data_IF_787813420820
#
_entry.id   IF_787813420820
#
_cell.length_a   1.000
_cell.length_b   1.000
_cell.length_c   1.000
_cell.angle_alpha   90.00
_cell.angle_beta   90.00
_cell.angle_gamma   90.00
#
_symmetry.space_group_name_H-M   'P 1'
#
loop_
_entity.id
_entity.type
_entity.pdbx_description
1 polymer ?
#
# COMPACT_ATOMS: atom_id res chain seq x y z
N UNK A 1 2.04 15.20 32.18
CA UNK A 1 3.10 16.23 31.41
C UNK A 1 1.76 17.01 30.37
N UNK A 2 1.05 16.35 29.50
CA UNK A 2 -0.03 16.77 28.76
C UNK A 2 -1.24 17.21 29.31
N UNK A 3 -1.50 16.46 30.61
CA UNK A 3 -2.55 17.39 31.32
C UNK A 3 -1.75 18.17 31.81
N UNK A 4 -1.05 18.24 32.42
CA UNK A 4 -0.39 20.02 33.40
C UNK A 4 -0.47 21.08 32.37
N UNK A 5 0.59 20.79 31.21
CA UNK A 5 0.38 21.89 30.46
C UNK A 5 -0.72 22.58 29.58
N UNK A 6 -2.28 21.65 29.71
CA UNK A 6 -3.17 22.18 29.18
C UNK A 6 -3.87 22.50 30.64
N UNK A 7 -4.12 22.30 31.86
CA UNK A 7 -4.12 22.83 32.71
C UNK A 7 -3.50 24.44 33.20
N UNK A 8 -2.44 24.19 32.59
CA UNK A 8 -1.65 25.97 33.20
C UNK A 8 -1.90 26.71 32.12
N UNK A 9 -1.90 26.17 30.65
CA UNK A 9 -2.48 27.05 29.95
C UNK A 9 -3.75 27.94 29.59
N UNK A 10 -4.44 26.75 30.17
CA UNK A 10 -6.02 27.01 30.61
C UNK A 10 -5.99 28.38 31.40
N UNK A 11 -5.36 28.41 32.78
CA UNK A 11 -5.18 29.42 33.55
C UNK A 11 -4.70 30.63 33.35
N UNK A 12 -3.92 30.20 32.62
CA UNK A 12 -3.17 31.44 31.62
C UNK A 12 -3.93 32.46 30.97
N UNK A 13 -5.40 31.45 30.04
CA UNK A 13 -5.89 32.79 29.63
C UNK A 13 -7.03 32.77 29.85
N UNK A 14 -7.20 32.49 31.30
CA UNK A 14 -8.55 32.91 32.50
C UNK A 14 -9.82 32.09 31.90
N UNK A 15 -9.76 31.21 31.13
CA UNK A 15 -10.64 30.03 30.40
C UNK A 15 -11.09 29.20 31.86
N UNK A 16 -11.23 29.66 33.07
CA UNK A 16 -12.13 29.12 34.24
C UNK A 16 -11.27 28.71 35.63
N UNK A 17 -11.04 27.92 36.44
CA UNK A 17 -10.39 27.82 37.14
C UNK A 17 -10.00 26.26 37.06
N UNK A 18 -8.92 26.57 37.56
CA UNK A 18 -7.62 25.56 37.43
C UNK A 18 -8.10 24.18 37.83
N UNK A 19 -9.19 23.85 38.34
CA UNK A 19 -9.76 22.67 38.38
C UNK A 19 -10.60 22.29 37.08
N UNK A 20 -11.13 23.21 36.63
CA UNK A 20 -12.35 23.00 35.19
C UNK A 20 -10.88 22.69 33.96
N UNK A 21 -10.04 23.20 33.78
CA UNK A 21 -8.99 23.08 32.61
C UNK A 21 -7.97 21.41 33.66
N UNK A 22 -7.62 21.14 34.17
CA UNK A 22 -7.29 19.66 34.97
C UNK A 22 -8.59 18.88 34.28
N UNK A 23 -9.66 18.95 34.53
CA UNK A 23 -10.88 17.88 34.37
C UNK A 23 -11.19 17.64 32.90
N UNK A 24 -10.59 19.02 32.40
CA UNK A 24 -11.12 18.72 30.99
C UNK A 24 -9.62 17.95 29.94
N UNK A 25 -8.47 18.13 30.36
CA UNK A 25 -7.25 17.62 30.27
C UNK A 25 -7.14 16.13 30.45
N UNK A 26 -8.17 15.56 31.76
CA UNK A 26 -8.49 14.28 31.95
C UNK A 26 -9.08 13.58 31.14
N UNK A 27 -10.19 14.40 31.00
CA UNK A 27 -11.27 13.54 30.16
C UNK A 27 -10.61 13.84 28.43
N UNK A 28 -10.05 14.74 27.83
CA UNK A 28 -8.86 14.27 26.98
C UNK A 28 -8.22 13.03 26.56
N UNK A 29 -7.71 13.17 27.74
CA UNK A 29 -6.35 11.85 28.33
C UNK A 29 -7.12 10.48 28.11
N UNK A 30 -8.00 10.53 28.89
CA UNK A 30 -8.83 9.08 28.91
C UNK A 30 -9.40 9.31 27.20
N UNK A 31 -9.78 9.85 26.93
CA UNK A 31 -10.58 9.70 25.29
C UNK A 31 -9.59 9.61 24.33
N UNK A 32 -8.37 9.95 24.26
CA UNK A 32 -6.68 9.47 23.65
C UNK A 32 -6.83 8.04 24.11
N UNK A 33 -6.44 8.00 25.11
CA UNK A 33 -6.39 6.76 25.77
C UNK A 33 -7.68 5.36 25.22
N UNK A 34 -8.66 5.78 25.38
CA UNK A 34 -9.47 4.94 24.82
C UNK A 34 -9.54 4.81 23.13
N UNK A 35 -9.19 5.91 22.21
CA UNK A 35 -8.88 5.58 20.85
C UNK A 35 -7.80 4.59 21.04
N UNK A 36 -6.98 4.70 21.31
CA UNK A 36 -5.35 4.38 21.26
C UNK A 36 -6.09 2.83 21.57
N UNK A 37 -6.35 2.59 22.81
CA UNK A 37 -6.75 1.24 22.62
C UNK A 37 -7.74 0.54 21.99
N UNK A 38 -8.43 1.31 21.52
CA UNK A 38 -10.02 0.83 20.12
C UNK A 38 -8.93 0.50 19.14
N UNK A 39 -7.96 1.80 18.55
CA UNK A 39 -7.39 0.75 17.17
C UNK A 39 -6.30 -0.13 17.36
N UNK A 40 -6.10 -0.62 18.82
CA UNK A 40 -4.84 -1.39 18.41
C UNK A 40 -5.72 -2.99 19.19
N UNK A 41 -6.40 -2.85 19.36
CA UNK A 41 -8.13 -4.24 19.97
C UNK A 41 -8.62 -4.87 18.42
N UNK A 42 -9.13 -3.32 18.12
CA UNK A 42 -10.22 -3.69 17.18
C UNK A 42 -9.92 -2.96 15.67
N UNK A 43 -9.20 -1.97 15.65
CA UNK A 43 -8.96 -0.53 14.12
C UNK A 43 -8.52 -1.45 13.07
N UNK A 44 -7.32 -2.52 13.27
CA UNK A 44 -6.33 -3.00 12.74
C UNK A 44 -7.28 -4.10 12.21
N UNK A 45 -8.39 -4.92 12.51
CA UNK A 45 -9.52 -5.82 12.26
C UNK A 45 -10.60 -5.30 10.99
N UNK A 46 -10.66 -4.02 10.88
CA UNK A 46 -11.47 -3.43 10.50
C UNK A 46 -11.54 -3.02 8.79
N UNK A 47 -11.34 -4.51 8.06
CA UNK A 47 -11.38 -4.64 6.89
C UNK A 47 -12.48 -3.95 6.10
N UNK A 48 -11.69 -2.94 5.02
CA UNK A 48 -12.81 -2.85 4.09
C UNK A 48 -12.45 -2.60 2.46
N UNK A 49 -13.53 -2.79 1.97
CA UNK A 49 -13.22 -2.81 0.22
C UNK A 49 -13.90 -1.70 -0.38
N UNK A 50 -13.07 -1.05 -0.93
CA UNK A 50 -12.90 0.50 -0.92
C UNK A 50 -13.04 0.75 -3.23
N UNK A 51 -14.25 1.36 -3.37
CA UNK A 51 -14.17 0.70 -5.27
C UNK A 51 -14.24 1.97 -5.46
N UNK A 52 -13.28 2.40 -6.70
CA UNK A 52 -13.24 3.85 -7.46
C UNK A 52 -12.95 3.28 -8.39
N UNK A 53 -13.70 4.16 -9.59
CA UNK A 53 -13.47 4.54 -11.25
C UNK A 53 -12.05 5.01 -11.38
N UNK A 54 -11.14 4.52 -12.04
CA UNK A 54 -10.22 5.39 -12.89
C UNK A 54 -10.58 5.73 -14.57
N UNK A 55 -10.48 7.31 -14.29
CA UNK A 55 -11.01 7.31 -15.71
C UNK A 55 -9.35 7.39 -16.48
N UNK A 56 -8.61 6.48 -17.45
CA UNK A 56 -7.64 6.47 -17.67
C UNK A 56 -7.27 6.55 -19.32
N UNK A 57 -6.22 7.84 -19.72
CA UNK A 57 -6.08 8.23 -20.84
C UNK A 57 -5.23 6.84 -21.90
N UNK A 58 -5.86 6.28 -22.91
CA UNK A 58 -5.39 5.84 -23.97
C UNK A 58 -5.49 4.28 -23.50
N UNK A 59 -7.04 3.82 -22.51
CA UNK A 59 -7.22 2.51 -22.60
C UNK A 59 -7.38 2.23 -23.41
N UNK A 60 -7.09 0.74 -24.11
CA UNK A 60 -7.27 -0.06 -24.88
C UNK A 60 -8.41 -0.15 -24.61
N UNK A 61 -9.76 -0.39 -25.70
CA UNK A 61 -11.17 -0.91 -25.74
C UNK A 61 -11.57 -2.42 -24.90
N UNK A 62 -10.55 -3.35 -25.21
CA UNK A 62 -10.79 -4.70 -24.38
C UNK A 62 -10.11 -4.61 -23.07
N UNK A 63 -9.88 -3.65 -22.32
CA UNK A 63 -9.71 -3.46 -21.01
C UNK A 63 -10.51 -2.18 -19.60
N UNK A 64 -11.79 -1.62 -20.65
CA UNK A 64 -13.28 -0.99 -20.68
C UNK A 64 -13.68 -2.05 -19.62
N UNK A 65 -13.62 -1.37 -18.17
CA UNK A 65 -14.42 -1.73 -17.21
C UNK A 65 -13.34 -3.39 -16.61
N UNK A 66 -12.07 -3.41 -16.81
CA UNK A 66 -11.40 -3.66 -16.22
C UNK A 66 -10.85 -3.56 -14.93
N UNK A 67 -11.24 -4.66 -13.67
CA UNK A 67 -11.61 -4.47 -12.65
C UNK A 67 -9.85 -5.10 -11.93
N UNK A 68 -9.39 -4.10 -11.73
CA UNK A 68 -8.49 -4.36 -10.37
C UNK A 68 -8.35 -4.42 -9.17
N UNK A 69 -8.01 -5.61 -8.36
CA UNK A 69 -7.63 -5.74 -6.74
C UNK A 69 -6.56 -5.04 -6.18
N UNK A 70 -6.09 -4.23 -5.86
CA UNK A 70 -4.97 -3.31 -5.43
C UNK A 70 -5.00 -4.41 -3.03
N UNK A 71 -3.76 -4.74 -3.46
CA UNK A 71 -3.69 -5.13 -1.89
C UNK A 71 -2.10 -4.86 -1.77
N UNK A 72 -1.79 -4.24 -0.45
CA UNK A 72 -0.40 -3.58 0.10
C UNK A 72 -0.46 -3.87 0.96
N UNK A 73 1.27 -3.85 1.57
CA UNK A 73 1.83 -3.55 2.65
C UNK A 73 0.83 -4.40 3.86
N UNK A 74 1.04 -5.64 3.62
CA UNK A 74 0.12 -6.57 4.64
C UNK A 74 1.31 -6.76 5.89
N UNK A 75 2.67 -6.83 5.75
CA UNK A 75 3.51 -6.73 7.05
C UNK A 75 2.57 -8.31 7.92
N UNK A 76 3.19 -8.96 7.46
CA UNK A 76 2.49 -10.04 7.82
C UNK A 76 3.26 -10.68 9.33
N UNK A 77 4.52 -10.05 9.73
CA UNK A 77 4.71 -10.29 10.98
C UNK A 77 3.76 -9.86 11.92
N UNK A 78 3.05 -8.93 11.91
CA UNK A 78 2.16 -8.04 12.64
C UNK A 78 1.00 -9.31 13.17
N UNK A 79 0.71 -10.06 12.05
CA UNK A 79 -0.53 -11.24 12.37
C UNK A 79 0.18 -12.62 12.90
N UNK A 80 1.13 -12.81 13.10
CA UNK A 80 1.51 -14.01 13.13
C UNK A 80 0.63 -15.24 14.29
N UNK A 81 -0.14 -14.45 15.27
CA UNK A 81 -1.10 -15.38 15.69
C UNK A 81 -2.72 -15.26 14.98
N UNK A 82 -2.83 -14.71 13.56
CA UNK A 82 -4.05 -13.83 13.37
C UNK A 82 -4.31 -14.53 11.75
N UNK A 83 -4.10 -15.61 11.46
CA UNK A 83 -4.55 -16.46 9.89
C UNK A 83 -5.62 -16.13 9.69
N UNK A 84 -6.14 -16.08 10.48
CA UNK A 84 -8.00 -16.03 10.35
C UNK A 84 -8.29 -14.43 9.75
N UNK A 85 -7.26 -13.41 10.35
CA UNK A 85 -7.70 -12.30 9.34
C UNK A 85 -7.34 -11.92 7.65
N UNK A 86 -6.36 -12.81 7.71
CA UNK A 86 -5.14 -12.88 6.38
C UNK A 86 -6.83 -14.15 5.59
N UNK A 87 -6.85 -14.97 6.19
CA UNK A 87 -8.09 -15.86 4.98
C UNK A 87 -9.33 -15.03 5.15
N UNK A 88 -9.52 -14.08 5.98
CA UNK A 88 -10.66 -13.11 5.53
C UNK A 88 -10.58 -12.29 4.53
N UNK A 89 -9.33 -11.62 4.47
CA UNK A 89 -8.92 -10.87 3.74
C UNK A 89 -9.06 -11.28 2.37
N UNK A 90 -7.95 -12.57 1.82
CA UNK A 90 -8.17 -13.36 0.90
C UNK A 90 -9.84 -13.56 -0.05
N UNK A 91 -10.19 -14.19 1.01
CA UNK A 91 -11.88 -14.42 0.32
C UNK A 91 -12.52 -13.03 0.32
N UNK A 92 -11.88 -12.02 1.12
CA UNK A 92 -13.08 -10.67 0.63
C UNK A 92 -12.35 -10.03 -0.82
N UNK A 93 -11.24 -10.21 -1.38
CA UNK A 93 -10.52 -10.13 -2.50
C UNK A 93 -11.09 -10.94 -3.74
N UNK A 94 -11.28 -12.15 -3.34
CA UNK A 94 -11.72 -13.40 -4.62
C UNK A 94 -13.23 -12.85 -4.59
N UNK A 95 -13.89 -12.97 -3.62
CA UNK A 95 -15.69 -12.23 -3.84
C UNK A 95 -15.46 -10.66 -4.52
N UNK A 96 -15.02 -10.21 -5.24
CA UNK A 96 -14.56 -9.01 -5.86
C UNK A 96 -14.23 -9.27 -7.24
N UNK A 97 -14.32 -10.98 -7.52
CA UNK A 97 -14.17 -11.87 -8.72
C UNK A 97 -13.44 -10.25 -9.37
N UNK A 98 -12.06 -10.35 -9.31
CA UNK A 98 -11.10 -9.46 -9.68
C UNK A 98 -10.67 -9.74 -11.29
N UNK A 99 -10.20 -8.91 -12.31
CA UNK A 99 -9.37 -9.20 -13.45
C UNK A 99 -7.91 -9.95 -13.48
N UNK A 100 -7.45 -8.84 -12.63
CA UNK A 100 -6.09 -8.60 -12.09
C UNK A 100 -6.15 -8.64 -10.58
N UNK A 101 -5.31 -8.99 -10.00
CA UNK A 101 -5.12 -8.53 -8.44
C UNK A 101 -3.82 -8.12 -8.44
N UNK A 102 -3.10 -6.93 -8.14
CA UNK A 102 -1.47 -6.44 -7.73
C UNK A 102 -1.48 -5.96 -6.39
N UNK A 103 -0.14 -6.56 -5.91
CA UNK A 103 0.45 -6.57 -4.82
C UNK A 103 1.49 -5.62 -4.56
N UNK A 104 1.44 -4.06 -4.14
CA UNK A 104 2.03 -3.35 -4.29
C UNK A 104 3.01 -3.11 -3.12
N UNK A 105 3.77 -4.63 -2.60
CA UNK A 105 5.12 -4.51 -1.86
C UNK A 105 4.82 -4.59 -0.19
N UNK A 106 5.76 -4.48 0.83
CA UNK A 106 5.53 -4.70 2.04
C UNK A 106 5.09 -6.03 2.48
N UNK A 107 5.19 -7.22 2.45
CA UNK A 107 5.14 -8.76 2.11
C UNK A 107 4.78 -8.73 3.78
N UNK A 108 6.57 -8.60 4.14
CA UNK A 108 6.77 -8.75 5.64
C UNK A 108 7.19 -7.40 6.72
N UNK A 109 7.40 -7.66 7.78
CA UNK A 109 8.03 -6.60 8.72
C UNK A 109 9.18 -6.66 8.47
N UNK A 110 10.41 -7.86 8.85
CA UNK A 110 11.55 -7.80 8.78
C UNK A 110 12.19 -9.37 8.38
N UNK A 111 11.67 -10.64 8.32
CA UNK A 111 12.07 -11.43 7.79
C UNK A 111 11.11 -12.61 6.79
N UNK A 112 11.61 -13.08 6.14
CA UNK A 112 10.97 -14.17 4.98
C UNK A 112 9.49 -15.21 5.71
N UNK A 113 10.44 -15.79 6.98
CA UNK A 113 9.75 -16.82 7.70
C UNK A 113 8.34 -15.96 8.31
N UNK A 114 8.16 -14.85 8.33
CA UNK A 114 6.91 -14.06 8.77
C UNK A 114 5.69 -14.29 8.16
N UNK A 115 6.66 -15.03 6.81
CA UNK A 115 5.08 -15.34 5.75
C UNK A 115 4.76 -16.36 5.34
N UNK A 116 5.69 -17.79 6.18
CA UNK A 116 5.38 -19.09 5.90
C UNK A 116 4.08 -19.53 6.34
N UNK A 117 3.66 -18.59 7.40
CA UNK A 117 2.36 -19.52 8.15
C UNK A 117 1.28 -19.31 7.20
N UNK A 118 1.46 -18.36 6.21
CA UNK A 118 0.34 -17.62 5.17
C UNK A 118 0.70 -17.92 3.48
N UNK A 119 1.99 -18.77 3.25
CA UNK A 119 1.72 -19.47 1.70
C UNK A 119 0.18 -19.93 1.58
N UNK A 120 0.03 -21.12 2.31
CA UNK A 120 -1.72 -21.62 1.37
C UNK A 120 -2.57 -20.71 1.65
N UNK A 121 -2.65 -19.52 2.57
CA UNK A 121 -3.49 -18.91 2.65
C UNK A 121 -3.85 -18.06 1.52
N UNK A 122 -2.95 -17.90 1.06
CA UNK A 122 -2.42 -16.37 -0.12
C UNK A 122 -2.16 -17.21 -1.36
N UNK A 123 -1.64 -18.67 -1.24
CA UNK A 123 -2.30 -19.09 -2.71
C UNK A 123 -3.36 -19.22 -3.17
N UNK A 124 -4.64 -18.67 -2.43
CA UNK A 124 -5.95 -18.95 -2.84
C UNK A 124 -6.30 -17.48 -3.26
N UNK A 125 -5.49 -16.90 -3.79
CA UNK A 125 -6.12 -15.53 -4.18
C UNK A 125 -6.44 -16.09 -6.08
N UNK A 126 -7.49 -15.41 -6.42
CA UNK A 126 -8.17 -15.91 -7.80
C UNK A 126 -8.03 -14.49 -8.62
N UNK A 127 -7.17 -14.42 -9.35
CA UNK A 127 -7.80 -13.53 -10.78
C UNK A 127 -7.67 -14.17 -12.15
N UNK A 128 -8.47 -13.64 -13.09
CA UNK A 128 -8.82 -13.85 -14.27
C UNK A 128 -6.66 -13.66 -14.84
N UNK A 129 -6.26 -12.76 -14.70
CA UNK A 129 -4.97 -12.24 -15.31
C UNK A 129 -3.48 -12.71 -14.31
N UNK A 130 -4.08 -13.47 -13.18
CA UNK A 130 -3.88 -13.65 -12.23
C UNK A 130 -3.33 -12.85 -11.21
N UNK A 131 -2.29 -12.79 -9.98
CA UNK A 131 -1.56 -11.98 -9.26
C UNK A 131 -0.23 -11.44 -9.12
N UNK A 132 -0.35 -10.26 -9.71
CA UNK A 132 1.09 -9.28 -10.07
C UNK A 132 1.97 -8.71 -8.61
N UNK A 133 2.88 -8.86 -8.41
CA UNK A 133 3.61 -8.33 -7.32
C UNK A 133 5.03 -7.46 -7.77
N UNK A 134 5.05 -6.48 -6.45
CA UNK A 134 6.76 -5.89 -6.54
C UNK A 134 6.54 -6.01 -5.22
N UNK A 135 7.99 -5.53 -4.81
CA UNK A 135 8.41 -5.20 -3.56
C UNK A 135 8.64 -4.32 -2.90
N UNK A 136 8.34 -4.52 -1.45
CA UNK A 136 8.28 -2.73 -1.21
C UNK A 136 9.89 -2.94 0.06
N UNK A 137 10.10 -1.65 0.60
CA UNK A 137 11.52 -1.75 1.48
C UNK A 137 11.32 -2.94 2.32
N UNK A 138 10.34 -3.27 3.05
CA UNK A 138 10.63 -4.48 4.01
C UNK A 138 11.25 -5.53 3.26
N UNK A 139 10.86 -5.77 2.73
CA UNK A 139 11.04 -7.19 1.38
C UNK A 139 12.22 -7.65 1.31
N UNK A 140 12.73 -6.29 1.69
CA UNK A 140 14.48 -6.67 1.24
C UNK A 140 15.75 -6.89 2.42
N UNK A 141 15.13 -7.19 3.42
CA UNK A 141 15.33 -7.47 5.28
C UNK A 141 16.36 -6.76 5.55
N UNK A 142 16.43 -5.25 5.44
CA UNK A 142 17.07 -4.31 6.12
C UNK A 142 16.76 -4.17 6.97
N UNK A 143 15.56 -4.44 7.54
CA UNK A 143 15.35 -3.91 8.99
C UNK A 143 15.39 -5.42 10.11
N UNK A 144 15.90 -6.43 9.60
CA UNK A 144 16.12 -7.60 10.57
C UNK A 144 17.57 -7.25 11.09
N UNK A 145 17.31 -7.98 12.28
CA UNK A 145 18.56 -7.88 13.04
C UNK A 145 20.07 -8.91 12.46
N UNK A 146 19.90 -9.30 11.05
CA UNK A 146 20.67 -9.58 10.44
C UNK A 146 21.56 -9.19 9.85
N UNK A 147 22.81 -9.04 10.06
CA UNK A 147 24.38 -8.27 9.48
C UNK A 147 25.05 -8.63 8.64
N UNK A 148 24.80 -10.72 8.48
CA UNK A 148 25.37 -10.60 7.33
C UNK A 148 24.64 -10.89 5.53
N UNK A 149 24.92 -10.38 5.22
CA UNK A 149 24.95 -9.77 3.79
C UNK A 149 25.01 -11.28 3.21
N UNK A 150 25.19 -12.36 3.32
CA UNK A 150 24.64 -13.16 2.91
C UNK A 150 23.83 -13.84 3.38
N UNK A 151 23.18 -13.45 4.60
CA UNK A 151 22.14 -14.37 5.58
C UNK A 151 20.89 -13.57 4.88
N UNK A 152 21.20 -12.61 4.48
CA UNK A 152 19.75 -11.43 4.13
C UNK A 152 19.69 -11.76 2.71
N UNK A 153 20.64 -12.04 1.87
CA UNK A 153 20.32 -12.45 0.55
C UNK A 153 20.00 -13.94 0.68
N UNK A 154 20.00 -14.38 1.53
CA UNK A 154 19.40 -15.71 1.28
C UNK A 154 17.82 -15.72 1.94
N UNK A 155 17.76 -15.36 3.32
CA UNK A 155 16.11 -14.57 3.45
C UNK A 155 15.55 -14.12 2.13
N UNK A 156 15.96 -13.10 1.47
CA UNK A 156 15.71 -12.58 0.62
C UNK A 156 15.44 -13.86 -0.50
N UNK A 157 16.09 -14.70 -0.98
CA UNK A 157 15.65 -15.45 -1.83
C UNK A 157 14.57 -16.45 -1.70
N UNK A 158 14.61 -16.70 -0.03
CA UNK A 158 13.52 -17.50 0.64
C UNK A 158 11.98 -16.96 0.21
N UNK A 159 12.17 -15.43 0.83
CA UNK A 159 10.76 -14.86 0.49
C UNK A 159 10.40 -14.81 -1.13
N UNK A 160 11.34 -14.71 -2.15
CA UNK A 160 10.78 -14.85 -3.53
C UNK A 160 10.33 -16.11 -3.70
N UNK A 161 10.59 -17.22 -3.56
CA UNK A 161 10.67 -18.78 -3.47
C UNK A 161 8.78 -18.84 -3.31
N UNK A 162 8.72 -18.09 -1.60
CA UNK A 162 7.35 -18.62 -1.12
C UNK A 162 6.74 -17.68 -2.15
N UNK A 163 7.13 -16.47 -2.37
CA UNK A 163 5.80 -15.78 -3.22
C UNK A 163 5.54 -16.32 -5.05
N UNK A 164 6.51 -17.29 -5.07
CA UNK A 164 6.38 -18.20 -6.02
C UNK A 164 5.61 -19.23 -5.94
N UNK A 165 5.45 -19.84 -4.75
CA UNK A 165 4.39 -20.71 -3.92
C UNK A 165 3.40 -20.35 -3.76
N UNK A 166 3.29 -19.29 -3.77
CA UNK A 166 1.76 -18.89 -3.71
C UNK A 166 1.36 -18.47 -4.92
N UNK A 167 2.17 -18.34 -6.23
CA UNK A 167 1.55 -18.41 -7.58
C UNK A 167 1.57 -16.98 -8.36
N UNK A 168 2.44 -16.55 -7.11
CA UNK A 168 2.54 -14.89 -7.55
C UNK A 168 3.53 -14.60 -8.63
N UNK A 169 3.70 -13.60 -9.18
CA UNK A 169 4.67 -13.34 -10.56
C UNK A 169 5.19 -11.60 -10.49
N UNK A 170 6.03 -11.72 -9.68
CA UNK A 170 6.72 -10.54 -8.75
C UNK A 170 8.14 -10.09 -10.14
N UNK A 171 7.14 -8.89 -10.36
CA UNK A 171 8.08 -8.25 -11.23
C UNK A 171 9.29 -7.41 -10.35
N UNK A 172 10.26 -7.79 -10.91
CA UNK A 172 11.68 -7.18 -10.66
C UNK A 172 12.31 -6.58 -11.92
N UNK A 173 11.79 -5.15 -11.73
CA UNK A 173 12.41 -3.87 -12.46
C UNK A 173 11.72 -4.53 -14.34
N UNK A 174 10.96 -5.35 -14.51
CA UNK A 174 10.49 -6.01 -15.38
C UNK A 174 8.64 -5.92 -15.59
N UNK A 175 8.02 -5.75 -16.94
CA UNK A 175 6.66 -5.88 -17.32
C UNK A 175 6.02 -6.89 -17.44
N UNK A 176 4.96 -7.27 -17.99
CA UNK A 176 3.73 -8.15 -18.43
C UNK A 176 2.86 -7.47 -19.61
N UNK A 177 2.49 -7.94 -20.45
CA UNK A 177 1.60 -7.79 -21.21
C UNK A 177 0.39 -8.57 -21.23
N UNK A 178 -0.95 -7.73 -21.22
CA UNK A 178 -2.13 -8.64 -21.16
C UNK A 178 -2.56 -8.11 -22.67
N UNK A 179 -3.02 -9.43 -22.88
CA UNK A 179 -3.71 -9.43 -24.02
C UNK A 179 -5.30 -9.34 -23.89
N UNK A 180 -6.09 -8.28 -24.57
CA UNK A 180 -7.80 -8.87 -24.53
C UNK A 180 -8.18 -8.29 -25.70
N UNK A 181 -9.49 -9.34 -26.42
CA UNK A 181 -9.79 -8.67 -27.67
C UNK A 181 -8.81 -7.72 -28.78
N UNK A 182 -7.72 -8.49 -28.91
CA UNK A 182 -7.07 -7.89 -29.63
C UNK A 182 -6.10 -6.64 -29.53
N UNK A 183 -6.45 -6.15 -28.10
CA UNK A 183 -5.47 -4.92 -27.35
C UNK A 183 -4.87 -5.80 -26.60
N UNK A 184 -3.88 -4.76 -25.97
CA UNK A 184 -2.58 -5.04 -25.51
C UNK A 184 -2.35 -3.83 -24.02
N UNK A 185 -1.97 -3.97 -23.24
CA UNK A 185 -2.34 -3.27 -21.82
C UNK A 185 -0.96 -3.84 -20.86
N UNK A 186 -0.22 -2.64 -21.22
CA UNK A 186 1.16 -3.52 -20.46
C UNK A 186 1.17 -2.86 -18.79
N UNK A 187 1.48 -3.89 -18.00
CA UNK A 187 1.72 -3.66 -16.53
C UNK A 187 3.35 -3.72 -16.10
N UNK A 188 4.12 -2.73 -15.81
CA UNK A 188 5.50 -2.52 -15.69
C UNK A 188 5.49 -2.77 -13.88
N UNK A 189 6.31 -3.43 -13.43
CA UNK A 189 6.57 -3.49 -12.14
C UNK A 189 8.31 -3.11 -11.95
N UNK A 190 8.59 -2.61 -10.77
CA UNK A 190 10.03 -1.45 -10.17
C UNK A 190 10.17 -2.34 -8.98
N UNK A 191 11.48 -2.73 -8.28
CA UNK A 191 11.81 -3.15 -7.16
C UNK A 191 12.01 -1.81 -6.71
N UNK A 192 11.92 -1.57 -5.03
CA UNK A 192 11.30 0.08 -4.75
C UNK A 192 12.83 0.80 -4.99
N UNK A 193 12.02 1.78 -4.98
CA UNK A 193 12.58 3.19 -5.49
C UNK A 193 12.30 3.99 -4.34
N UNK A 194 13.18 4.34 -3.64
CA UNK A 194 12.78 5.29 -2.50
C UNK A 194 14.20 6.18 -2.45
N UNK A 195 13.95 7.11 -1.41
CA UNK A 195 15.24 7.85 -1.08
C UNK A 195 15.56 7.24 0.65
N UNK A 196 16.94 7.57 0.74
CA UNK A 196 17.51 7.29 2.04
C UNK A 196 16.94 7.82 3.14
N UNK A 197 16.55 6.82 3.88
CA UNK A 197 17.46 5.32 4.19
C UNK A 197 16.84 4.16 4.28
N UNK A 198 15.76 3.93 2.98
CA UNK A 198 15.17 2.84 2.17
C UNK A 198 16.17 2.33 1.41
N UNK A 199 15.94 1.47 1.17
CA UNK A 199 16.60 0.43 -0.29
C UNK A 199 16.21 0.96 -1.03
N UNK A 200 16.88 0.77 -2.49
CA UNK A 200 16.41 1.34 -3.45
C UNK A 200 17.63 0.99 -5.04
N UNK A 201 16.45 0.12 -5.56
CA UNK A 201 16.70 -1.19 -6.51
C UNK A 201 16.45 -1.18 -7.64
N UNK A 202 15.49 -0.68 -7.44
CA UNK A 202 14.37 -0.15 -8.67
C UNK A 202 15.36 0.41 -10.24
N UNK A 203 14.79 -0.10 -11.28
CA UNK A 203 15.29 0.42 -12.53
C UNK A 203 13.75 0.54 -13.61
N UNK A 204 13.29 1.59 -13.11
CA UNK A 204 12.20 2.21 -14.44
C UNK A 204 12.89 1.52 -16.13
N UNK A 205 13.96 2.38 -16.24
CA UNK A 205 13.99 2.23 -17.84
C UNK A 205 14.58 0.52 -17.85
N UNK A 206 14.92 -0.18 -17.60
CA UNK A 206 14.90 -1.47 -16.98
C UNK A 206 12.79 -2.27 -17.52
N UNK A 207 12.08 -1.61 -16.51
CA UNK A 207 11.05 -2.21 -16.34
C UNK A 207 9.90 -1.21 -17.27
N UNK A 208 10.30 -0.50 -18.20
CA UNK A 208 9.90 -0.08 -19.54
C UNK A 208 10.50 -0.46 -20.66
N UNK A 209 11.41 -1.12 -20.56
CA UNK A 209 11.89 -1.69 -22.00
C UNK A 209 10.91 -2.55 -22.50
N UNK A 210 11.19 -2.37 -24.18
CA UNK A 210 10.39 -2.77 -24.73
C UNK A 210 9.20 -2.30 -25.25
N UNK A 211 8.68 -1.64 -24.57
CA UNK A 211 7.17 -0.95 -24.28
C UNK A 211 6.89 0.07 -25.28
N UNK A 212 5.73 -0.05 -26.00
CA UNK A 212 6.13 0.99 -27.23
C UNK A 212 5.84 2.45 -26.64
N UNK A 213 5.85 3.17 -26.87
CA UNK A 213 5.95 4.81 -26.26
C UNK A 213 4.32 5.24 -25.82
N UNK A 214 3.85 5.16 -26.73
CA UNK A 214 2.16 5.48 -27.07
C UNK A 214 1.27 4.94 -26.38
N UNK A 215 2.07 3.47 -25.60
CA UNK A 215 1.19 2.25 -24.87
C UNK A 215 0.32 2.75 -24.27
N UNK A 216 -0.68 2.12 -23.45
CA UNK A 216 -1.15 2.31 -22.11
C UNK A 216 -0.28 1.28 -21.04
N UNK A 217 0.11 2.03 -20.05
CA UNK A 217 1.17 0.99 -18.95
C UNK A 217 0.49 1.59 -18.14
N UNK A 218 0.46 0.56 -17.24
CA UNK A 218 0.28 0.98 -15.54
C UNK A 218 1.08 0.29 -15.19
N UNK A 219 2.29 1.01 -13.84
CA UNK A 219 3.31 1.00 -13.04
C UNK A 219 3.12 0.96 -12.04
N UNK A 220 3.85 -0.32 -11.26
CA UNK A 220 3.41 -1.27 -10.07
C UNK A 220 4.89 -0.17 -9.23
N UNK A 221 5.06 0.70 -8.32
CA UNK A 221 6.14 1.05 -7.29
C UNK A 221 5.64 1.41 -6.23
N UNK A 222 6.18 0.64 -5.53
CA UNK A 222 5.81 1.04 -3.77
C UNK A 222 5.61 2.72 -3.21
N UNK A 223 6.71 2.70 -3.47
CA UNK A 223 6.91 4.03 -2.73
C UNK A 223 6.39 5.36 -3.44
N UNK A 224 5.36 6.53 -3.12
CA UNK A 224 4.75 6.63 -4.15
C UNK A 224 5.29 8.51 -4.78
N UNK A 225 6.30 8.78 -4.02
CA UNK A 225 7.57 9.81 -3.76
C UNK A 225 7.88 9.57 -5.58
N UNK A 226 7.95 8.31 -5.77
CA UNK A 226 8.59 7.65 -7.28
C UNK A 226 8.09 8.34 -8.12
N UNK A 227 6.08 8.54 -8.06
CA UNK A 227 5.50 9.40 -9.03
C UNK A 227 5.92 10.43 -9.59
N UNK A 228 5.92 11.66 -8.78
CA UNK A 228 6.51 13.04 -8.90
C UNK A 228 8.01 13.08 -9.13
N UNK A 229 8.59 12.77 -8.69
CA UNK A 229 10.37 12.42 -9.27
C UNK A 229 10.40 11.67 -10.57
N UNK A 230 10.16 10.91 -11.12
CA UNK A 230 10.46 9.66 -12.30
C UNK A 230 9.39 9.70 -13.26
N UNK A 231 7.92 10.28 -13.21
CA UNK A 231 7.17 9.75 -13.76
C UNK A 231 6.65 10.95 -14.73
N UNK A 232 6.06 11.69 -13.59
CA UNK A 232 5.12 13.39 -13.57
C UNK A 232 5.82 13.69 -15.17
N UNK A 233 5.24 13.99 -16.08
CA UNK A 233 5.66 14.76 -17.30
C UNK A 233 6.88 13.70 -17.71
N UNK A 234 7.40 12.80 -17.65
CA UNK A 234 9.02 12.45 -18.06
C UNK A 234 8.66 10.78 -18.49
N UNK A 235 7.47 10.40 -18.21
CA UNK A 235 7.12 9.22 -18.71
C UNK A 235 5.82 9.11 -19.48
N UNK A 236 5.58 9.68 -20.05
CA UNK A 236 3.70 9.69 -21.27
C UNK A 236 3.35 8.41 -21.09
N UNK A 237 4.55 7.57 -21.33
CA UNK A 237 3.23 5.93 -21.32
C UNK A 237 2.27 5.38 -20.02
N UNK A 238 3.19 5.74 -18.76
CA UNK A 238 2.65 5.67 -17.89
C UNK A 238 1.49 6.67 -17.14
N UNK A 239 0.39 5.60 -17.87
CA UNK A 239 -1.18 6.36 -17.47
C UNK A 239 -1.53 6.37 -16.51
N UNK A 240 -1.19 5.43 -15.26
CA UNK A 240 -1.48 5.12 -13.62
C UNK A 240 -0.22 4.23 -13.45
N UNK A 241 -0.09 4.88 -11.78
CA UNK A 241 0.87 4.56 -10.83
C UNK A 241 -0.02 3.90 -9.93
N UNK A 242 0.57 2.60 -9.49
CA UNK A 242 -0.19 2.09 -8.14
C UNK A 242 0.84 2.10 -6.82
N UNK A 243 0.73 2.59 -5.90
CA UNK A 243 1.48 2.24 -4.49
C UNK A 243 1.14 2.23 -3.39
N UNK A 244 1.75 2.40 -2.24
CA UNK A 244 1.64 1.96 -1.32
C UNK A 244 2.43 2.69 -0.25
N UNK A 245 3.32 2.09 0.94
CA UNK A 245 3.98 2.60 1.98
C UNK A 245 3.52 3.41 2.94
N UNK A 246 2.62 4.26 2.80
CA UNK A 246 2.67 5.26 4.10
C UNK A 246 1.67 4.81 4.87
N UNK A 247 1.19 3.83 4.61
CA UNK A 247 -0.02 3.34 5.91
C UNK A 247 -1.15 4.54 6.42
N UNK A 248 -1.12 5.71 5.69
CA UNK A 248 -1.38 6.87 6.30
C UNK A 248 -0.88 7.31 7.74
N UNK A 249 0.30 6.59 8.03
CA UNK A 249 0.79 6.58 9.72
C UNK A 249 -0.38 6.20 10.06
N UNK A 250 -0.96 4.99 9.71
CA UNK A 250 -1.84 4.22 10.69
C UNK A 250 -2.83 5.16 11.05
N UNK A 251 -3.20 5.93 10.94
CA UNK A 251 -3.74 7.40 11.99
C UNK A 251 -4.39 8.22 10.21
N UNK A 252 -5.80 8.32 10.63
CA UNK A 252 -6.55 8.94 9.90
C UNK A 252 -7.64 9.60 10.58
N UNK A 253 -7.78 10.84 10.47
CA UNK A 253 -9.19 11.65 11.03
C UNK A 253 -10.28 12.39 9.47
N UNK A 254 -10.91 12.10 9.30
CA UNK A 254 -11.56 12.88 8.05
C UNK A 254 -10.63 12.57 6.95
N UNK A 255 -10.58 13.59 6.22
CA UNK A 255 -9.50 14.13 5.27
C UNK A 255 -8.09 14.14 5.89
N UNK A 256 -7.54 13.73 6.94
CA UNK A 256 -6.20 14.37 7.27
C UNK A 256 -5.77 13.09 7.82
N UNK A 257 -4.28 13.02 7.68
CA UNK A 257 -3.29 11.77 8.19
C UNK A 257 -1.99 12.70 8.18
N UNK A 258 -1.29 12.56 9.57
CA UNK A 258 -0.01 12.54 9.77
C UNK A 258 1.02 12.65 8.73
N UNK A 259 0.81 11.52 7.80
CA UNK A 259 1.77 11.46 6.61
C UNK A 259 1.26 12.36 5.53
N UNK A 260 0.11 13.34 5.15
CA UNK A 260 0.49 14.58 4.60
C UNK A 260 1.71 14.95 4.95
N UNK A 261 2.18 15.05 6.44
CA UNK A 261 3.32 16.37 6.59
C UNK A 261 4.25 15.35 5.97
N UNK A 262 4.65 14.18 5.26
CA UNK A 262 5.72 13.30 5.07
C UNK A 262 5.64 13.56 3.37
N UNK A 263 4.72 13.18 3.13
CA UNK A 263 4.50 12.38 1.79
C UNK A 263 2.87 13.08 1.24
N UNK A 264 3.25 14.45 -0.02
CA UNK A 264 1.90 14.48 -0.13
C UNK A 264 1.05 13.81 -0.92
N UNK A 265 1.46 12.96 -1.23
CA UNK A 265 0.20 11.83 -1.98
C UNK A 265 0.72 10.20 -1.04
N UNK A 266 0.03 10.56 0.25
CA UNK A 266 -0.26 9.58 1.05
C UNK A 266 -1.28 8.83 0.93
N UNK A 267 -2.45 8.81 0.26
CA UNK A 267 -3.66 8.25 0.61
C UNK A 267 -4.42 8.28 -0.81
N UNK A 268 -5.23 7.25 -1.57
CA UNK A 268 -6.27 7.72 -2.22
C UNK A 268 -5.48 8.08 -3.96
N UNK A 269 -6.53 9.00 -4.39
CA UNK A 269 -6.60 8.98 -6.37
C UNK A 269 -5.83 10.24 -6.18
N UNK A 270 -4.64 10.82 -6.80
CA UNK A 270 -3.98 11.91 -7.58
C UNK A 270 -3.82 12.13 -8.94
N UNK A 271 -3.88 13.28 -9.62
CA UNK A 271 -3.92 13.46 -10.90
C UNK A 271 -2.81 14.40 -11.57
N UNK A 272 -1.67 14.45 -12.28
CA UNK A 272 -1.53 15.26 -12.82
C UNK A 272 -1.58 15.28 -14.46
N UNK A 273 -2.10 16.32 -14.92
CA UNK A 273 -2.26 16.31 -16.32
C UNK A 273 -3.28 14.72 -16.61
N UNK A 274 -2.86 14.24 -17.62
CA UNK A 274 -3.16 12.80 -17.82
C UNK A 274 -2.81 11.46 -17.00
N UNK A 275 -2.03 11.75 -16.58
CA UNK A 275 -1.29 10.62 -15.33
C UNK A 275 -2.40 10.66 -13.94
N UNK A 276 -2.06 9.36 -13.39
CA UNK A 276 -2.67 9.59 -12.30
C UNK A 276 -1.53 8.46 -11.64
N UNK A 277 -1.50 8.69 -10.19
CA UNK A 277 -1.10 8.22 -9.05
C UNK A 277 -2.53 7.67 -8.30
N UNK A 278 -2.40 6.29 -7.84
CA UNK A 278 -3.30 5.82 -6.52
C UNK A 278 -2.24 4.93 -5.56
N UNK A 279 -2.61 5.57 -4.39
CA UNK A 279 -1.80 5.10 -3.08
C UNK A 279 -2.65 4.29 -1.96
N UNK A 280 -2.10 2.87 -2.08
CA UNK A 280 -3.30 2.18 -0.95
C UNK A 280 -2.90 2.70 0.44
N UNK A 281 -3.39 2.89 1.33
CA UNK A 281 -3.16 2.88 2.62
C UNK A 281 -2.74 1.31 3.44
N UNK A 282 -2.38 0.54 2.41
CA UNK A 282 -2.43 -0.89 3.21
C UNK A 282 -3.43 -1.61 3.95
N UNK A 283 -3.43 -3.32 3.91
CA UNK A 283 -4.09 -3.78 5.18
C UNK A 283 -3.51 -3.54 6.23
N UNK A 284 -1.92 -3.79 6.51
CA UNK A 284 -1.50 -4.34 7.72
C UNK A 284 -0.37 -2.85 8.00
N UNK A 285 0.68 -3.72 8.94
CA UNK A 285 1.81 -2.07 9.12
C UNK A 285 2.80 -3.08 9.82
N UNK A 286 3.64 -2.05 10.51
CA UNK A 286 5.14 -2.10 11.25
C UNK A 286 4.15 -2.68 12.69
N UNK A 287 3.19 -2.27 13.21
CA UNK A 287 2.00 -2.59 14.54
C UNK A 287 0.49 -2.86 14.29
N UNK A 288 0.22 -3.86 15.42
CA UNK A 288 -1.18 -3.88 14.90
C UNK A 288 -2.03 -3.09 15.49
N UNK A 289 -2.04 -1.70 14.96
CA UNK A 289 -2.74 -0.45 15.41
C UNK A 289 -3.32 0.11 13.70
N UNK A 290 -4.77 0.68 13.94
CA UNK A 290 -4.75 1.83 12.80
C UNK A 290 -6.59 2.39 13.48
N UNK A 291 -6.27 3.48 13.28
CA UNK A 291 -7.43 4.33 13.92
C UNK A 291 -7.94 5.60 12.49
N UNK A 292 -9.32 5.17 11.91
CA UNK A 292 -9.54 5.58 11.30
C UNK A 292 -8.68 5.87 9.86
N UNK A 293 -7.45 5.45 9.94
CA UNK A 293 -6.89 4.75 8.28
C UNK A 293 -6.79 3.12 8.44
N UNK A 294 -8.17 2.69 8.51
CA UNK A 294 -8.85 1.27 8.30
C UNK A 294 -8.03 0.41 7.13
N UNK A 295 -7.56 -0.86 7.84
CA UNK A 295 -7.22 -1.89 6.37
C UNK A 295 -8.12 -1.94 5.08
N UNK A 296 -7.46 -1.65 4.12
CA UNK A 296 -8.12 -1.14 2.99
C UNK A 296 -7.81 -2.58 1.60
N UNK A 297 -9.20 -2.94 1.02
CA UNK A 297 -8.86 -3.70 -0.39
C UNK A 297 -9.46 -2.69 -1.25
N UNK A 298 -8.42 -2.45 -2.52
CA UNK A 298 -8.42 -1.46 -3.41
C UNK A 298 -9.22 -1.94 -4.33
N UNK A 299 -10.82 -1.37 -5.01
CA UNK A 299 -11.05 -2.10 -5.79
C UNK A 299 -10.84 -1.19 -7.51
N UNK A 300 -10.84 -1.25 -8.15
CA UNK A 300 -10.18 -0.49 -9.39
C UNK A 300 -10.79 -0.68 -10.46
N UNK A 301 -11.57 0.40 -10.83
CA UNK A 301 -12.44 -0.39 -12.52
C UNK A 301 -11.48 1.18 -13.69
N UNK A 302 -10.85 0.47 -14.31
CA UNK A 302 -10.36 1.35 -15.47
C UNK A 302 -11.59 1.46 -16.92
N UNK A 303 -11.81 2.74 -16.55
CA UNK A 303 -12.45 3.28 -17.85
C UNK A 303 -11.50 4.41 -19.09
N UNK A 304 -11.60 3.91 -20.19
CA UNK A 304 -11.30 4.79 -21.33
C UNK A 304 -11.99 6.57 -20.88
N UNK A 305 -10.66 7.15 -21.36
CA UNK A 305 -11.53 8.38 -22.13
C UNK A 305 -10.57 9.20 -22.75
N UNK A 306 -10.98 10.01 -24.45
CA UNK A 306 -10.94 10.15 -25.08
C UNK A 306 -10.65 11.71 -25.24
N UNK A 307 -10.01 12.62 -24.97
CA UNK A 307 -9.81 13.79 -25.01
C UNK A 307 -8.32 14.62 -25.64
#
# INVERSE_FOLDING_TARGET
MLTDLLGHGAAALHLGSQTWATRCAMVLALLMAAAQLYGTLWGWRRLQVCSTELKVRGLPKGFEGYKIVQISDLHLGSYACHTDFVAQMVDSVNQQQPDLIVFTGDLVNTTAEEAAPFVETLSRLRAKDGVLAILGNHDYMTYASVHAPRERAERFRQLLRMEGEMGWDVLQNRHRTLLRGGDTLYVAGVENISKPPFPSYGNLDKALADIPPHSCTLLLSHDPGHWRRDIVGLRPQVALMLSGHTHAMQLQIGGFSPAGWMMPEWGGLYREGHQQLYVSTGIGGSIPYRLGAWPQIEVLTLRGFNR
#
